data_IF_539730280871
#
_entry.id   IF_539730280871
#
_cell.length_a   1.000
_cell.length_b   1.000
_cell.length_c   1.000
_cell.angle_alpha   90.00
_cell.angle_beta   90.00
_cell.angle_gamma   90.00
#
_symmetry.space_group_name_H-M   'P 1'
#
loop_
_entity.id
_entity.type
_entity.pdbx_description
1 polymer ?
#
# COMPACT_ATOMS: atom_id res chain seq x y z
N UNK A 1 -35.33 -3.98 -13.69
CA UNK A 1 -34.37 -3.57 -14.78
C UNK A 1 -33.18 -2.94 -13.63
N UNK A 2 -32.49 -3.75 -13.47
CA UNK A 2 -31.52 -3.54 -12.25
C UNK A 2 -29.90 -3.51 -13.37
N UNK A 3 -29.91 -1.96 -13.65
CA UNK A 3 -28.32 -1.67 -14.12
C UNK A 3 -27.10 -2.25 -13.43
N UNK A 4 -26.88 -3.19 -14.35
CA UNK A 4 -25.58 -3.98 -13.65
C UNK A 4 -24.26 -2.57 -14.57
N UNK A 5 -24.41 -1.77 -13.79
CA UNK A 5 -23.21 -1.22 -14.16
C UNK A 5 -22.01 -2.22 -14.06
N UNK A 6 -21.31 -2.47 -15.26
CA UNK A 6 -19.92 -3.01 -15.41
C UNK A 6 -18.82 -2.03 -14.82
N UNK A 7 -18.49 -2.22 -13.75
CA UNK A 7 -17.31 -2.11 -12.99
C UNK A 7 -16.31 -2.30 -13.75
N UNK A 8 -15.72 -1.69 -14.86
CA UNK A 8 -14.35 -2.24 -15.32
C UNK A 8 -13.54 -2.51 -14.23
N UNK A 9 -12.84 -3.46 -14.51
CA UNK A 9 -12.01 -3.85 -13.05
C UNK A 9 -11.07 -3.40 -13.03
N UNK A 10 -10.48 -2.59 -12.00
CA UNK A 10 -9.21 -1.99 -12.05
C UNK A 10 -8.29 -2.86 -11.17
N UNK A 11 -8.43 -4.17 -11.65
CA UNK A 11 -7.76 -5.41 -11.21
C UNK A 11 -6.37 -4.87 -11.48
N UNK A 12 -5.02 -5.66 -10.82
CA UNK A 12 -3.53 -5.30 -11.15
C UNK A 12 -3.52 -6.95 -10.67
N UNK A 13 -2.85 -7.78 -11.75
CA UNK A 13 -1.80 -9.26 -10.94
C UNK A 13 -0.61 -8.64 -10.93
N UNK A 14 0.00 -9.14 -10.31
CA UNK A 14 1.10 -8.80 -9.65
C UNK A 14 2.17 -10.15 -8.62
N UNK A 15 3.78 -10.36 -8.50
CA UNK A 15 4.28 -11.35 -7.77
C UNK A 15 3.00 -12.22 -6.78
N UNK A 16 2.59 -11.24 -6.14
CA UNK A 16 2.35 -11.79 -4.63
C UNK A 16 0.60 -11.44 -4.78
N UNK A 17 -0.09 -11.57 -5.74
CA UNK A 17 -1.49 -11.82 -5.74
C UNK A 17 -2.37 -10.94 -6.53
N UNK A 18 -3.86 -10.98 -6.83
CA UNK A 18 -4.62 -9.90 -7.36
C UNK A 18 -4.92 -8.69 -6.60
N UNK A 19 -4.79 -7.55 -6.89
CA UNK A 19 -5.22 -6.54 -6.16
C UNK A 19 -6.18 -5.42 -7.19
N UNK A 20 -7.38 -5.54 -6.13
CA UNK A 20 -8.79 -4.59 -6.24
C UNK A 20 -8.10 -2.66 -5.90
N UNK A 21 -8.21 -2.51 -7.41
CA UNK A 21 -8.16 -0.40 -7.40
C UNK A 21 -9.13 -0.13 -7.21
N UNK A 22 -9.28 1.15 -6.59
CA UNK A 22 -10.73 1.88 -6.65
C UNK A 22 -10.21 2.60 -7.35
N UNK A 23 -10.95 4.02 -7.60
CA UNK A 23 -10.91 5.70 -8.59
C UNK A 23 -11.66 6.56 -7.32
N UNK A 24 -10.47 7.47 -7.09
CA UNK A 24 -10.95 8.61 -6.50
C UNK A 24 -10.41 9.59 -8.00
N UNK A 25 -11.82 10.22 -8.09
CA UNK A 25 -11.61 11.37 -9.58
C UNK A 25 -10.45 11.03 -10.38
N UNK A 26 -9.37 11.53 -10.85
CA UNK A 26 -8.34 10.92 -12.02
C UNK A 26 -7.57 10.32 -11.69
N UNK A 27 -7.83 9.82 -10.44
CA UNK A 27 -6.53 8.51 -9.55
C UNK A 27 -7.20 7.13 -9.35
N UNK A 28 -6.36 6.07 -9.79
CA UNK A 28 -6.80 5.38 -9.47
C UNK A 28 -5.45 4.68 -8.62
N UNK A 29 -6.42 3.73 -7.47
CA UNK A 29 -5.04 3.22 -5.92
C UNK A 29 -5.38 1.98 -6.05
N UNK A 30 -4.28 1.17 -5.55
CA UNK A 30 -4.23 0.32 -5.10
C UNK A 30 -3.34 -0.17 -4.02
N UNK A 31 -3.63 -0.36 -2.79
CA UNK A 31 -3.57 -0.92 -1.41
C UNK A 31 -3.03 -1.94 -1.23
N UNK A 32 -2.15 -1.57 -0.16
CA UNK A 32 -1.80 -2.51 0.94
C UNK A 32 -1.45 -4.19 0.28
N UNK A 33 -0.69 -3.49 -1.20
CA UNK A 33 0.28 -4.78 -1.76
C UNK A 33 0.95 -5.26 -0.72
N UNK A 34 1.30 -6.87 -0.27
CA UNK A 34 2.36 -7.26 0.02
C UNK A 34 3.70 -7.60 -1.02
N UNK A 35 4.65 -7.42 -0.27
CA UNK A 35 6.28 -6.92 -1.16
C UNK A 35 7.17 -8.09 -0.50
N UNK A 36 6.93 -8.56 0.66
CA UNK A 36 7.72 -9.53 1.13
C UNK A 36 6.85 -10.18 2.49
N UNK A 37 7.29 -11.67 2.71
CA UNK A 37 6.50 -12.57 3.59
C UNK A 37 6.74 -11.51 4.82
N UNK A 38 5.53 -11.66 5.75
CA UNK A 38 5.69 -11.12 7.07
C UNK A 38 7.01 -11.36 8.24
N UNK A 39 7.66 -11.04 8.46
CA UNK A 39 8.80 -10.63 9.27
C UNK A 39 8.50 -11.21 10.64
N UNK A 40 7.22 -12.16 10.67
CA UNK A 40 6.78 -12.75 11.98
C UNK A 40 7.93 -14.44 12.30
N UNK A 41 7.56 -13.86 13.17
CA UNK A 41 8.44 -15.53 14.85
C UNK A 41 9.54 -16.00 13.92
N UNK A 42 10.17 -17.14 13.18
CA UNK A 42 11.40 -17.63 12.82
C UNK A 42 11.69 -16.53 11.97
N UNK A 43 10.84 -15.49 11.13
CA UNK A 43 11.55 -14.50 10.46
C UNK A 43 11.94 -13.01 11.02
N UNK A 44 11.80 -13.24 12.61
CA UNK A 44 11.75 -12.03 13.01
C UNK A 44 13.64 -11.69 13.08
N UNK A 45 13.88 -10.55 12.29
CA UNK A 45 15.25 -10.10 12.31
C UNK A 45 16.09 -10.58 11.51
N UNK A 46 15.04 -10.91 10.42
CA UNK A 46 16.01 -11.83 9.54
C UNK A 46 15.49 -10.58 7.90
N UNK A 47 16.54 -10.97 7.13
CA UNK A 47 16.28 -10.19 5.47
C UNK A 47 14.76 -10.46 4.97
N UNK A 48 13.97 -9.10 4.28
CA UNK A 48 13.04 -9.87 4.04
C UNK A 48 12.61 -10.88 2.58
N UNK A 49 12.04 -12.13 2.78
CA UNK A 49 11.93 -13.26 2.18
C UNK A 49 10.66 -13.20 1.10
N UNK A 50 11.04 -13.58 -0.27
CA UNK A 50 9.93 -12.70 -1.31
C UNK A 50 8.92 -13.85 -1.31
N UNK A 51 7.98 -12.79 -1.29
CA UNK A 51 6.65 -13.67 -1.70
C UNK A 51 6.31 -13.85 -2.85
N UNK A 52 5.62 -15.12 -3.47
CA UNK A 52 5.59 -15.90 -5.53
C UNK A 52 4.00 -16.30 -4.70
N UNK A 53 2.54 -15.84 -5.08
CA UNK A 53 1.29 -16.18 -4.85
C UNK A 53 0.73 -15.08 -5.68
N UNK A 54 0.56 -15.36 -7.26
CA UNK A 54 -0.08 -14.55 -7.77
C UNK A 54 -1.28 -15.15 -8.01
N UNK A 55 -2.40 -15.98 -7.14
CA UNK A 55 -3.15 -16.25 -7.35
C UNK A 55 -3.87 -16.27 -5.74
N UNK A 56 -3.01 -15.50 -5.13
CA UNK A 56 -3.19 -14.88 -4.00
C UNK A 56 -4.60 -13.42 -4.11
N UNK A 57 -5.38 -13.42 -3.34
CA UNK A 57 -6.67 -11.97 -3.35
C UNK A 57 -6.37 -11.46 -2.40
N UNK A 58 -5.67 -9.66 -2.65
CA UNK A 58 -5.30 -8.86 -1.66
C UNK A 58 -6.20 -8.26 -1.58
N UNK A 59 -6.43 -7.99 0.16
CA UNK A 59 -7.37 -7.21 0.71
C UNK A 59 -6.78 -6.12 1.24
N UNK A 60 -7.59 -5.07 0.89
CA UNK A 60 -7.02 -3.73 1.95
C UNK A 60 -6.84 -3.72 3.36
N UNK A 61 -5.89 -3.05 4.16
CA UNK A 61 -6.25 -3.54 5.43
C UNK A 61 -6.21 -2.68 6.09
N UNK A 62 -6.72 -2.14 7.25
CA UNK A 62 -7.10 -0.86 8.16
C UNK A 62 -5.77 -0.82 9.41
N UNK A 63 -4.99 0.08 9.28
CA UNK A 63 -3.92 0.46 10.52
C UNK A 63 -3.02 -0.21 10.12
N UNK A 64 -2.35 -0.82 8.66
CA UNK A 64 -1.25 -1.43 8.09
C UNK A 64 0.21 -0.86 8.24
N UNK A 65 0.51 -0.53 9.12
CA UNK A 65 2.22 -0.20 10.22
C UNK A 65 2.81 -0.61 10.37
N UNK A 66 3.88 -0.50 10.55
CA UNK A 66 4.76 -1.21 11.36
C UNK A 66 5.32 -1.03 12.97
N UNK A 67 5.54 -2.06 13.50
CA UNK A 67 5.56 -1.37 15.45
C UNK A 67 6.48 -0.40 15.57
N UNK A 68 5.67 0.80 15.87
CA UNK A 68 6.44 2.07 16.13
C UNK A 68 5.39 2.66 18.03
N UNK A 69 6.36 3.59 18.18
CA UNK A 69 5.72 4.45 19.61
C UNK A 69 4.67 5.24 18.42
N UNK A 70 3.49 5.56 19.56
CA UNK A 70 2.70 6.64 18.87
C UNK A 70 3.12 7.88 19.21
N UNK A 71 2.92 8.45 17.74
CA UNK A 71 3.39 10.18 17.82
C UNK A 71 2.92 11.16 16.99
N UNK A 72 2.61 12.14 17.39
CA UNK A 72 1.68 13.30 16.67
C UNK A 72 2.78 13.62 15.59
N UNK A 73 4.27 14.12 15.49
CA UNK A 73 5.01 14.68 14.54
C UNK A 73 5.57 13.51 13.33
N UNK A 74 4.63 12.77 13.11
CA UNK A 74 4.99 11.64 12.21
C UNK A 74 5.22 10.28 12.48
N UNK A 75 4.34 10.11 12.91
CA UNK A 75 3.53 8.59 13.17
C UNK A 75 1.82 8.76 13.48
N UNK A 76 1.70 7.38 13.72
CA UNK A 76 0.51 6.88 13.94
C UNK A 76 -0.29 7.34 15.55
N UNK A 77 -1.45 7.76 15.40
CA UNK A 77 -1.67 8.09 16.75
C UNK A 77 -2.42 6.95 17.93
N UNK A 78 -2.45 6.99 19.26
CA UNK A 78 -2.81 5.57 19.90
C UNK A 78 -2.86 5.97 20.93
N UNK A 79 -3.43 5.34 21.71
CA UNK A 79 -3.36 5.25 23.48
C UNK A 79 -2.48 4.40 24.39
N UNK A 80 -1.65 3.86 23.66
CA UNK A 80 -1.00 2.73 23.80
C UNK A 80 0.58 2.74 23.95
N UNK A 81 1.06 2.14 24.84
CA UNK A 81 2.88 2.06 24.67
C UNK A 81 3.51 2.15 23.41
N UNK A 82 2.90 1.00 22.20
CA UNK A 82 3.48 0.63 21.11
C UNK A 82 2.16 0.36 20.44
N UNK A 83 1.80 0.85 18.82
CA UNK A 83 1.22 0.73 17.99
C UNK A 83 1.41 -0.30 16.95
N UNK A 84 0.76 -0.22 15.70
CA UNK A 84 1.14 -1.38 14.58
C UNK A 84 1.19 -2.97 14.58
N UNK A 85 1.68 -3.46 13.98
CA UNK A 85 1.61 -5.08 13.45
C UNK A 85 2.74 -5.24 12.60
N UNK A 86 3.72 -6.38 12.98
CA UNK A 86 4.59 -6.61 12.38
C UNK A 86 4.42 -7.57 11.27
N UNK A 87 3.35 -8.21 10.88
CA UNK A 87 2.90 -8.17 9.23
C UNK A 87 2.79 -6.80 8.60
N UNK A 88 3.50 -5.81 8.39
CA UNK A 88 3.65 -5.05 7.95
C UNK A 88 4.26 -4.45 6.55
N UNK A 89 4.64 -5.12 5.52
CA UNK A 89 5.77 -5.22 4.52
C UNK A 89 4.77 -4.56 3.58
N UNK A 90 4.46 -4.06 3.24
CA UNK A 90 3.06 -3.78 2.35
C UNK A 90 3.78 -2.13 1.49
N UNK A 91 3.32 -2.11 0.54
CA UNK A 91 3.09 -0.96 -0.37
C UNK A 91 1.77 -0.27 -0.96
N UNK A 92 1.76 0.62 -1.40
CA UNK A 92 0.72 1.28 -1.88
C UNK A 92 0.86 1.44 -3.72
N UNK A 93 0.14 1.63 -4.32
CA UNK A 93 0.44 2.33 -6.05
C UNK A 93 -0.70 3.32 -6.19
N UNK A 94 -0.08 4.22 -6.78
CA UNK A 94 -1.42 5.13 -7.28
C UNK A 94 -1.16 5.58 -8.65
N UNK A 95 -1.84 5.44 -9.32
CA UNK A 95 -1.65 6.07 -11.26
C UNK A 95 -2.88 6.60 -11.95
N UNK A 96 -2.32 7.93 -12.62
CA UNK A 96 -3.53 8.28 -13.29
C UNK A 96 -4.67 7.34 -14.30
N UNK A 97 -5.60 7.65 -14.03
CA UNK A 97 -6.78 6.81 -14.29
C UNK A 97 -7.16 7.40 -16.16
N UNK A 98 -5.80 8.11 -16.95
CA UNK A 98 -5.75 8.13 -18.08
C UNK A 98 -4.87 7.19 -18.61
N UNK A 99 -5.67 6.46 -19.52
CA UNK A 99 -4.71 5.66 -20.44
C UNK A 99 -4.17 6.02 -21.33
N UNK A 100 -2.78 5.45 -20.72
CA UNK A 100 -1.75 5.85 -21.66
C UNK A 100 -0.90 4.35 -22.63
N UNK A 101 -0.69 4.73 -23.56
CA UNK A 101 -0.29 4.14 -24.35
C UNK A 101 1.25 3.66 -24.20
N UNK A 102 1.48 4.13 -23.66
CA UNK A 102 3.01 4.08 -22.95
C UNK A 102 3.55 4.12 -21.50
N UNK A 103 4.58 3.44 -21.04
CA UNK A 103 4.90 3.20 -19.75
C UNK A 103 5.15 4.95 -19.10
N UNK A 104 4.72 4.71 -17.76
CA UNK A 104 4.69 6.24 -16.86
C UNK A 104 6.06 6.31 -16.12
N UNK A 105 6.65 7.12 -16.04
CA UNK A 105 8.01 7.24 -15.02
C UNK A 105 7.42 7.08 -13.47
N UNK A 106 8.15 6.23 -12.41
CA UNK A 106 8.25 5.50 -11.02
C UNK A 106 8.80 6.46 -10.34
N UNK A 107 7.54 7.09 -9.87
CA UNK A 107 7.96 7.82 -8.28
C UNK A 107 8.30 6.60 -7.23
N UNK A 108 9.17 6.51 -6.50
CA UNK A 108 9.49 5.64 -5.18
C UNK A 108 9.44 6.32 -4.17
N UNK A 109 8.49 6.37 -3.14
CA UNK A 109 8.59 7.46 -2.03
C UNK A 109 8.93 6.54 -0.74
N UNK A 110 9.38 6.85 0.23
CA UNK A 110 10.24 6.69 1.71
C UNK A 110 10.13 7.31 2.36
N UNK A 111 9.31 7.33 3.75
CA UNK A 111 8.84 7.47 4.75
C UNK A 111 9.85 8.59 5.11
N UNK A 112 9.80 9.56 5.92
CA UNK A 112 10.92 9.63 7.12
C UNK A 112 10.48 9.38 8.44
N UNK A 113 11.18 9.61 9.69
CA UNK A 113 10.52 9.29 11.19
C UNK A 113 11.58 8.36 11.66
N UNK A 114 13.28 8.75 11.30
CA UNK A 114 14.29 8.25 11.87
C UNK A 114 14.63 7.03 12.34
N UNK A 115 13.96 6.37 11.30
CA UNK A 115 14.22 4.75 11.74
C UNK A 115 13.32 4.27 12.61
N UNK A 116 12.17 5.23 13.28
CA UNK A 116 11.58 4.61 14.40
C UNK A 116 10.49 5.18 14.44
N UNK A 117 9.70 5.93 13.15
CA UNK A 117 8.21 5.88 13.39
C UNK A 117 8.09 6.41 11.85
N UNK A 118 7.01 5.93 11.15
CA UNK A 118 6.63 6.80 9.91
C UNK A 118 5.61 5.60 9.34
N UNK A 119 4.19 6.00 8.31
CA UNK A 119 3.83 4.91 7.79
C UNK A 119 3.30 5.60 6.15
N UNK A 120 3.27 4.66 5.37
CA UNK A 120 2.52 4.97 4.20
C UNK A 120 1.47 6.31 4.08
N UNK A 121 0.60 5.82 4.83
CA UNK A 121 -0.67 6.99 4.53
C UNK A 121 -0.96 7.99 5.20
N UNK A 122 0.30 8.64 6.22
CA UNK A 122 0.27 9.73 5.96
C UNK A 122 0.63 10.67 4.83
N UNK A 123 1.35 10.15 3.68
CA UNK A 123 1.34 10.69 2.26
C UNK A 123 0.17 10.68 1.23
N UNK A 124 -0.25 11.63 0.85
CA UNK A 124 -1.07 11.89 -0.24
C UNK A 124 -0.35 12.91 -1.44
N UNK A 125 -0.07 11.79 -2.68
CA UNK A 125 0.31 11.72 -3.80
C UNK A 125 -0.66 12.78 -4.67
N UNK A 126 -1.79 12.12 -4.52
CA UNK A 126 -3.28 12.39 -5.20
C UNK A 126 -2.86 13.97 -6.20
N UNK A 127 -2.14 14.85 -5.61
CA UNK A 127 -2.21 15.71 -6.59
C UNK A 127 -0.86 15.81 -7.53
N UNK A 128 -0.01 15.06 -7.16
CA UNK A 128 0.86 15.05 -8.07
C UNK A 128 0.77 14.03 -9.24
N UNK A 129 0.51 12.97 -9.18
CA UNK A 129 -0.70 11.78 -9.65
C UNK A 129 -1.52 12.08 -10.90
N UNK A 130 -2.16 13.00 -10.49
CA UNK A 130 -3.22 14.12 -11.14
C UNK A 130 -2.41 14.56 -12.24
N UNK A 131 -1.27 15.76 -11.99
CA UNK A 131 -0.69 16.53 -12.91
C UNK A 131 0.29 15.25 -14.05
N UNK A 132 0.09 14.36 -14.02
CA UNK A 132 0.75 13.51 -15.26
C UNK A 132 0.33 12.61 -15.93
#
# INVERSE_FOLDING_TARGET
MISLIAHAEIKVETSSGIVDGYKKGRVIYWDDIPYAKPPIDQLRWKAPRTIRDSKNIILSKENNYCVQRPSSLGGPGGDGLYVGTEDCLYLDISATARKKSELLPVMFWIHGGGNTSGLKDLYDFNKMVRRH
#
